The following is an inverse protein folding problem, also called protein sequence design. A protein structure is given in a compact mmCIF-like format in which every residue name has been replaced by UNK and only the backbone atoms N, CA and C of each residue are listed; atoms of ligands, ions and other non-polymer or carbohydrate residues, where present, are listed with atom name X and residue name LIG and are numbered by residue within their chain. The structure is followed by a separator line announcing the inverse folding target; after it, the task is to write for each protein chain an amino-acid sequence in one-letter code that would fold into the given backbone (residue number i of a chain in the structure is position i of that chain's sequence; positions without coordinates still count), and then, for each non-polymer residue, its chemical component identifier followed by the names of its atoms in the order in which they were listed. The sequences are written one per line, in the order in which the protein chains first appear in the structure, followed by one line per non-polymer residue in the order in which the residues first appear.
data_IF_549829026483
#
_entry.id   IF_549829026483
#
_cell.length_a   1.000
_cell.length_b   1.000
_cell.length_c   1.000
_cell.angle_alpha   90.00
_cell.angle_beta   90.00
_cell.angle_gamma   90.00
#
_symmetry.space_group_name_H-M   'P 1'
#
loop_
_entity.id
_entity.type
_entity.pdbx_description
1 polymer ?
#
# COMPACT_ATOMS: atom_id res chain seq x y z
N UNK A 1 -35.98 -11.45 -17.59
CA UNK A 1 -35.23 -9.94 -17.79
C UNK A 1 -34.60 -10.42 -19.55
N UNK A 2 -34.39 -9.73 -20.15
CA UNK A 2 -33.48 -10.24 -21.36
C UNK A 2 -32.60 -10.22 -21.59
N UNK A 3 -31.83 -11.24 -22.07
CA UNK A 3 -30.13 -11.26 -21.96
C UNK A 3 -29.63 -10.43 -22.92
N UNK A 4 -28.97 -9.50 -22.54
CA UNK A 4 -27.98 -8.43 -23.67
C UNK A 4 -26.26 -8.81 -23.19
N UNK A 5 -26.02 -9.56 -25.12
CA UNK A 5 -24.85 -9.76 -24.98
C UNK A 5 -24.04 -8.70 -25.22
N UNK A 6 -22.61 -8.81 -24.68
CA UNK A 6 -21.62 -7.13 -25.39
C UNK A 6 -20.59 -8.19 -26.00
N UNK A 7 -20.62 -7.65 -26.88
CA UNK A 7 -19.69 -8.19 -28.62
C UNK A 7 -18.71 -7.94 -28.37
N UNK A 8 -17.76 -8.62 -28.94
CA UNK A 8 -15.98 -8.07 -28.92
C UNK A 8 -15.88 -8.79 -29.95
N UNK A 9 -14.69 -7.59 -31.08
CA UNK A 9 -13.92 -8.00 -32.22
C UNK A 9 -12.28 -8.35 -32.11
N UNK A 10 -12.56 -9.60 -31.95
CA UNK A 10 -10.70 -10.09 -31.60
C UNK A 10 -9.64 -9.13 -32.58
N UNK A 11 -8.61 -10.03 -32.11
CA UNK A 11 -7.47 -9.43 -33.14
C UNK A 11 -7.58 -10.06 -34.14
N UNK A 12 -7.75 -11.04 -34.36
CA UNK A 12 -8.03 -11.81 -36.03
C UNK A 12 -9.45 -11.74 -36.49
N UNK A 13 -10.36 -10.67 -35.96
CA UNK A 13 -11.49 -10.07 -36.43
C UNK A 13 -12.49 -10.89 -36.18
N UNK A 14 -12.23 -11.60 -35.69
CA UNK A 14 -13.71 -12.74 -35.28
C UNK A 14 -14.59 -11.83 -34.56
N UNK A 15 -15.67 -11.97 -34.82
CA UNK A 15 -16.95 -11.13 -33.58
C UNK A 15 -17.22 -12.36 -32.78
N UNK A 16 -17.18 -12.24 -31.21
CA UNK A 16 -17.50 -12.97 -30.09
C UNK A 16 -17.87 -12.12 -29.52
N UNK A 17 -19.52 -12.74 -28.76
CA UNK A 17 -20.31 -12.13 -27.87
C UNK A 17 -20.17 -13.18 -26.69
N UNK A 18 -20.21 -12.28 -25.70
CA UNK A 18 -20.84 -12.73 -23.85
C UNK A 18 -21.95 -12.53 -23.25
N UNK A 19 -22.87 -13.37 -23.23
CA UNK A 19 -23.48 -12.67 -21.85
C UNK A 19 -23.47 -13.27 -20.64
N UNK A 20 -23.28 -12.08 -19.77
CA UNK A 20 -22.92 -12.18 -18.37
C UNK A 20 -24.69 -12.39 -17.22
N UNK A 21 -24.47 -13.06 -16.38
CA UNK A 21 -25.44 -13.35 -15.17
C UNK A 21 -25.05 -12.57 -14.13
N UNK A 22 -26.33 -12.26 -13.03
CA UNK A 22 -25.70 -11.27 -12.40
C UNK A 22 -24.76 -11.91 -11.30
N UNK A 23 -23.91 -11.32 -10.85
CA UNK A 23 -22.63 -11.45 -10.19
C UNK A 23 -21.36 -11.93 -11.16
N UNK A 24 -21.47 -12.28 -12.62
CA UNK A 24 -20.29 -12.51 -13.59
C UNK A 24 -19.62 -11.39 -13.65
N UNK A 25 -18.56 -11.42 -14.14
CA UNK A 25 -17.98 -10.02 -14.97
C UNK A 25 -16.92 -10.42 -15.76
N UNK A 26 -16.49 -9.55 -16.29
CA UNK A 26 -16.03 -9.83 -17.79
C UNK A 26 -14.74 -8.72 -17.94
N UNK A 27 -13.33 -8.78 -18.28
CA UNK A 27 -12.13 -8.16 -17.95
C UNK A 27 -11.81 -7.46 -19.75
N UNK A 28 -11.54 -6.86 -19.82
CA UNK A 28 -11.25 -6.83 -21.77
C UNK A 28 -10.07 -5.17 -21.66
N UNK A 29 -9.14 -5.72 -22.60
CA UNK A 29 -8.22 -4.08 -23.15
C UNK A 29 -9.21 -3.09 -23.59
N UNK A 30 -10.24 -2.34 -23.04
CA UNK A 30 -11.24 -1.53 -23.96
C UNK A 30 -10.38 -0.42 -24.59
N UNK A 31 -9.38 -0.20 -24.86
CA UNK A 31 -8.45 0.86 -25.64
C UNK A 31 -8.23 0.18 -27.31
N UNK A 32 -8.64 -1.20 -26.93
CA UNK A 32 -7.50 -2.14 -28.34
C UNK A 32 -9.19 -2.86 -29.01
N UNK A 33 -10.02 -3.38 -27.84
CA UNK A 33 -10.92 -4.36 -28.51
C UNK A 33 -11.69 -3.55 -28.78
N UNK A 34 -12.27 -3.27 -30.25
CA UNK A 34 -13.59 -2.74 -30.14
C UNK A 34 -14.52 -4.03 -29.96
N UNK A 35 -15.42 -3.04 -29.02
CA UNK A 35 -17.16 -3.49 -28.51
C UNK A 35 -18.08 -2.85 -28.86
N UNK A 36 -19.46 -3.62 -28.84
CA UNK A 36 -20.44 -2.83 -28.40
C UNK A 36 -21.66 -4.05 -28.29
N UNK A 37 -22.63 -3.26 -28.09
CA UNK A 37 -23.98 -4.04 -27.74
C UNK A 37 -24.89 -3.55 -28.65
N UNK A 38 -25.64 -4.37 -28.93
CA UNK A 38 -26.93 -4.37 -29.88
C UNK A 38 -28.33 -3.77 -29.30
N UNK A 39 -29.09 -3.35 -29.79
CA UNK A 39 -30.57 -2.81 -29.10
C UNK A 39 -30.78 -3.14 -28.43
N UNK A 40 -30.89 -2.85 -26.46
CA UNK A 40 -31.81 -3.66 -25.78
C UNK A 40 -33.12 -3.37 -25.73
N UNK A 41 -33.78 -4.74 -25.93
CA UNK A 41 -35.03 -4.78 -25.72
C UNK A 41 -35.63 -5.21 -24.80
N UNK A 42 -35.20 -5.27 -23.94
CA UNK A 42 -35.82 -5.38 -22.46
C UNK A 42 -36.71 -4.10 -21.87
N UNK A 43 -37.02 -4.00 -20.87
CA UNK A 43 -37.77 -3.02 -19.62
C UNK A 43 -36.16 -2.05 -19.56
N UNK A 44 -35.69 -2.59 -18.13
CA UNK A 44 -34.20 -2.18 -18.08
C UNK A 44 -32.83 -3.51 -18.36
N UNK A 45 -31.72 -2.60 -17.55
CA UNK A 45 -30.76 -3.55 -17.70
C UNK A 45 -29.47 -2.70 -16.67
N UNK A 46 -29.27 -3.43 -15.63
CA UNK A 46 -28.36 -2.93 -14.82
C UNK A 46 -26.91 -2.96 -14.98
N UNK A 47 -25.83 -2.48 -15.08
CA UNK A 47 -24.71 -2.82 -14.77
C UNK A 47 -23.07 -1.85 -14.33
N UNK A 48 -22.22 -2.28 -13.70
CA UNK A 48 -20.87 -1.89 -13.56
C UNK A 48 -20.18 -1.39 -14.19
N UNK A 49 -19.55 -0.48 -14.58
CA UNK A 49 -18.20 -0.65 -15.66
C UNK A 49 -17.15 -0.01 -14.54
N UNK A 50 -16.05 -0.70 -14.20
CA UNK A 50 -14.54 -0.33 -14.07
C UNK A 50 -14.32 -0.01 -14.95
N UNK A 51 -13.35 0.60 -14.83
CA UNK A 51 -12.04 1.32 -15.67
C UNK A 51 -10.87 1.52 -15.02
N UNK A 52 -9.75 0.22 -15.39
CA UNK A 52 -8.36 0.59 -14.80
C UNK A 52 -7.30 0.63 -15.85
N UNK A 53 -6.21 1.83 -15.49
CA UNK A 53 -5.24 2.51 -15.87
C UNK A 53 -4.39 1.99 -15.60
N UNK A 54 -2.93 1.29 -16.21
CA UNK A 54 -1.77 1.66 -15.23
C UNK A 54 -1.39 2.57 -14.91
N UNK A 55 -1.28 3.28 -13.20
CA UNK A 55 -0.68 4.23 -12.63
C UNK A 55 0.23 4.82 -13.40
N UNK A 56 1.05 4.32 -14.12
CA UNK A 56 2.17 4.84 -14.29
C UNK A 56 2.61 4.47 -16.35
N UNK A 57 1.79 4.31 -16.06
CA UNK A 57 1.56 3.57 -18.22
C UNK A 57 1.27 5.29 -18.67
N UNK A 58 0.98 5.07 -20.04
CA UNK A 58 0.84 5.83 -21.23
C UNK A 58 -0.18 6.61 -20.63
N UNK A 59 -1.17 5.66 -20.47
CA UNK A 59 -2.47 6.30 -19.92
C UNK A 59 -3.19 5.64 -18.67
N UNK A 60 -2.18 6.87 -18.24
CA UNK A 60 -2.17 6.78 -16.68
C UNK A 60 -2.70 8.46 -16.39
N UNK A 61 -2.93 8.99 -17.27
CA UNK A 61 -4.03 10.48 -17.86
C UNK A 61 -5.71 9.93 -17.58
N UNK A 62 -5.68 8.96 -17.82
CA UNK A 62 -7.06 8.62 -18.36
C UNK A 62 -8.16 8.45 -17.00
N UNK A 63 -7.42 7.72 -15.95
CA UNK A 63 -7.82 7.95 -14.67
C UNK A 63 -8.96 8.88 -14.57
N UNK A 64 -10.24 8.31 -14.30
CA UNK A 64 -11.86 8.74 -13.70
C UNK A 64 -12.09 9.17 -15.06
N UNK A 65 -11.99 8.32 -16.36
CA UNK A 65 -12.49 9.00 -17.54
C UNK A 65 -12.26 10.35 -18.09
N UNK A 66 -10.81 10.99 -18.16
CA UNK A 66 -10.15 12.13 -18.06
C UNK A 66 -9.57 11.88 -19.43
N UNK A 67 -9.93 13.01 -20.93
CA UNK A 67 -9.43 12.87 -22.23
C UNK A 67 -8.24 13.49 -22.07
N UNK A 68 -7.53 13.24 -23.19
CA UNK A 68 -6.41 14.09 -23.70
C UNK A 68 -6.46 15.55 -23.63
N UNK A 69 -7.10 16.08 -23.93
CA UNK A 69 -7.91 17.59 -24.29
C UNK A 69 -7.04 18.54 -23.89
N UNK A 70 -6.43 18.52 -22.24
CA UNK A 70 -5.53 19.55 -21.92
C UNK A 70 -3.80 19.37 -21.81
N UNK A 71 -3.62 18.43 -22.68
CA UNK A 71 -2.49 18.00 -22.97
C UNK A 71 -1.57 18.60 -24.71
N UNK A 72 -1.48 19.60 -24.52
CA UNK A 72 -1.22 20.36 -25.81
C UNK A 72 0.74 19.32 -25.80
N UNK A 73 0.89 18.56 -26.53
CA UNK A 73 1.75 18.09 -27.14
C UNK A 73 1.72 16.75 -28.49
N UNK A 74 1.97 17.28 -29.67
CA UNK A 74 2.12 16.54 -30.85
C UNK A 74 3.18 15.54 -30.60
N UNK A 75 3.04 14.63 -29.72
CA UNK A 75 4.13 13.16 -30.42
C UNK A 75 2.74 12.25 -31.19
N UNK A 76 3.14 11.86 -32.73
CA UNK A 76 2.38 10.42 -32.95
C UNK A 76 3.10 9.51 -32.40
N UNK A 77 2.04 9.14 -31.58
CA UNK A 77 2.62 7.64 -31.14
C UNK A 77 2.22 6.49 -31.82
N UNK A 78 4.07 5.90 -32.62
CA UNK A 78 3.17 4.82 -33.33
C UNK A 78 2.66 3.72 -32.95
N UNK A 79 2.03 2.97 -33.40
CA UNK A 79 0.95 2.15 -33.09
C UNK A 79 2.61 1.30 -32.64
N UNK A 80 2.70 0.45 -32.00
CA UNK A 80 3.54 -0.36 -31.50
C UNK A 80 2.51 -1.89 -31.96
N UNK A 81 2.30 -2.43 -32.78
CA UNK A 81 1.80 -3.86 -32.67
C UNK A 81 1.98 -4.77 -31.94
N UNK A 82 1.24 -5.00 -31.29
CA UNK A 82 1.32 -6.42 -29.93
C UNK A 82 1.09 -7.30 -30.77
N UNK A 83 2.38 -7.58 -32.04
CA UNK A 83 2.41 -8.91 -32.38
C UNK A 83 2.30 -10.77 -31.13
N UNK A 84 2.55 -9.99 -29.91
CA UNK A 84 3.00 -11.31 -29.25
C UNK A 84 1.76 -11.63 -28.71
N UNK A 85 0.38 -10.79 -28.53
CA UNK A 85 -0.40 -11.38 -27.76
C UNK A 85 -1.20 -13.06 -27.82
N UNK A 86 -0.35 -13.43 -29.48
CA UNK A 86 -1.20 -14.59 -29.80
C UNK A 86 -0.52 -15.89 -28.93
N UNK A 87 1.06 -15.90 -28.79
CA UNK A 87 1.65 -16.92 -28.15
C UNK A 87 1.26 -16.96 -25.99
N UNK A 88 0.21 -15.73 -26.15
CA UNK A 88 -0.23 -15.97 -24.55
C UNK A 88 -0.98 -16.24 -24.65
N UNK A 89 -2.09 -16.78 -25.59
CA UNK A 89 -3.19 -17.21 -26.19
C UNK A 89 -3.34 -18.69 -26.28
N UNK A 90 -2.00 -19.34 -26.75
CA UNK A 90 -1.87 -20.84 -27.80
C UNK A 90 -1.61 -21.87 -26.49
N UNK A 91 -2.13 -21.56 -25.47
CA UNK A 91 -1.77 -22.94 -24.25
C UNK A 91 -3.26 -23.58 -24.94
N UNK A 92 -3.22 -24.44 -25.60
CA UNK A 92 -4.34 -25.17 -25.65
C UNK A 92 -4.51 -26.21 -24.26
N UNK A 93 -4.16 -25.93 -22.73
CA UNK A 93 -5.05 -26.36 -21.60
C UNK A 93 -5.67 -25.59 -21.07
N UNK A 94 -7.09 -25.88 -21.15
CA UNK A 94 -8.08 -25.24 -20.84
C UNK A 94 -7.82 -25.24 -19.47
N UNK A 95 -7.78 -23.83 -18.82
CA UNK A 95 -7.61 -23.24 -17.70
C UNK A 95 -8.16 -24.48 -16.88
N UNK A 96 -6.87 -25.36 -15.68
CA UNK A 96 -7.38 -25.93 -14.97
C UNK A 96 -8.47 -25.72 -14.20
N UNK A 97 -9.77 -26.62 -14.10
CA UNK A 97 -10.65 -26.04 -13.19
C UNK A 97 -9.78 -25.30 -11.85
N UNK A 98 -9.60 -24.25 -10.82
CA UNK A 98 -9.07 -23.91 -9.74
C UNK A 98 -9.75 -25.00 -9.16
N UNK A 99 -9.11 -25.80 -8.94
CA UNK A 99 -9.91 -26.48 -7.58
C UNK A 99 -10.13 -26.22 -6.51
N UNK A 100 -10.87 -26.20 -5.88
CA UNK A 100 -11.25 -25.74 -4.44
C UNK A 100 -10.22 -25.93 -3.54
N UNK A 101 -8.98 -26.75 -3.75
CA UNK A 101 -8.13 -26.76 -2.76
C UNK A 101 -6.82 -25.75 -3.41
N UNK A 102 -7.38 -24.32 -3.42
CA UNK A 102 -6.11 -23.01 -3.48
C UNK A 102 -5.82 -23.39 -2.51
N UNK A 103 -4.11 -23.88 -1.88
CA UNK A 103 -3.50 -23.35 -1.05
C UNK A 103 -3.34 -22.04 -1.18
N UNK A 104 -4.47 -20.97 -0.27
CA UNK A 104 -3.87 -19.86 -0.52
C UNK A 104 -3.41 -19.58 0.81
N UNK A 105 -2.41 -18.42 0.68
CA UNK A 105 -1.92 -17.89 1.86
C UNK A 105 -2.75 -17.17 2.63
N UNK A 106 -2.95 -17.74 3.74
CA UNK A 106 -3.79 -16.87 4.42
C UNK A 106 -3.08 -15.05 4.42
N UNK A 107 -3.91 -14.30 4.77
CA UNK A 107 -3.63 -12.58 4.88
C UNK A 107 -2.55 -12.41 5.86
N UNK A 108 -3.01 -12.74 7.25
CA UNK A 108 -1.91 -12.85 7.97
C UNK A 108 -0.25 -13.39 7.67
N UNK A 109 -0.36 -14.37 6.73
CA UNK A 109 1.06 -14.58 6.65
C UNK A 109 2.13 -13.40 5.75
N UNK A 110 1.59 -12.55 5.28
CA UNK A 110 1.98 -11.09 4.82
C UNK A 110 2.68 -10.24 5.87
N UNK A 111 2.14 -10.72 6.96
CA UNK A 111 2.62 -9.93 8.07
C UNK A 111 4.11 -10.23 8.62
N UNK A 112 5.26 -9.50 8.69
CA UNK A 112 6.26 -10.02 9.59
C UNK A 112 6.56 -9.92 10.52
N UNK A 113 7.40 -9.89 11.04
CA UNK A 113 8.18 -9.85 12.58
C UNK A 113 9.59 -10.34 12.19
N UNK A 114 10.47 -9.28 11.78
CA UNK A 114 11.76 -9.40 12.01
C UNK A 114 12.81 -8.64 13.13
N UNK A 115 12.96 -10.11 13.99
CA UNK A 115 14.12 -10.01 15.23
C UNK A 115 15.61 -8.74 15.13
N UNK A 116 15.37 -7.72 15.79
CA UNK A 116 16.75 -7.39 16.25
C UNK A 116 17.66 -6.52 14.93
N UNK A 117 16.97 -6.01 13.99
CA UNK A 117 16.87 -5.44 12.47
C UNK A 117 17.85 -4.39 13.16
N UNK A 118 16.72 -3.21 13.64
CA UNK A 118 17.28 -2.04 14.14
C UNK A 118 18.49 -2.08 15.35
N UNK A 119 19.26 -1.74 15.48
CA UNK A 119 20.85 -2.46 16.64
C UNK A 119 20.03 -1.73 17.94
N UNK A 120 20.36 -1.99 19.24
CA UNK A 120 19.63 -1.61 20.20
C UNK A 120 20.30 -0.29 20.57
N UNK A 121 21.78 0.15 20.28
CA UNK A 121 22.95 1.05 20.04
C UNK A 121 22.17 2.52 19.31
N UNK A 122 21.69 1.68 18.04
CA UNK A 122 20.96 3.30 17.12
C UNK A 122 19.71 3.38 17.90
N UNK A 123 18.71 2.55 18.43
CA UNK A 123 17.76 2.83 19.01
C UNK A 123 17.88 3.83 20.32
N UNK A 124 18.81 3.66 21.30
CA UNK A 124 19.50 4.49 22.39
C UNK A 124 19.74 5.55 21.97
N UNK A 125 20.54 5.59 20.62
CA UNK A 125 20.70 7.38 19.90
C UNK A 125 19.69 8.09 19.43
N UNK A 126 18.63 7.31 19.00
CA UNK A 126 17.26 8.11 18.63
C UNK A 126 16.66 8.45 19.87
N UNK A 127 16.58 7.98 20.85
CA UNK A 127 15.70 8.13 22.32
C UNK A 127 16.39 9.16 22.79
N UNK A 128 18.02 9.08 22.79
CA UNK A 128 18.81 10.34 23.25
C UNK A 128 18.71 11.73 23.15
N UNK A 129 18.73 11.44 21.21
CA UNK A 129 18.92 12.60 20.60
C UNK A 129 17.22 13.59 20.56
N UNK A 130 16.27 12.71 20.87
CA UNK A 130 14.95 12.97 20.29
C UNK A 130 13.82 13.25 21.29
N UNK A 131 13.94 12.40 22.57
CA UNK A 131 13.05 12.15 23.50
C UNK A 131 12.64 13.60 24.35
N UNK A 132 13.82 14.46 24.51
CA UNK A 132 13.47 15.65 25.49
C UNK A 132 13.50 16.97 23.78
N UNK A 133 13.15 16.22 22.37
CA UNK A 133 13.57 17.32 21.69
C UNK A 133 12.37 18.81 21.57
N UNK A 134 12.50 19.52 20.83
CA UNK A 134 11.25 20.64 20.96
C UNK A 134 10.63 20.54 19.81
N UNK A 135 11.12 19.82 19.14
CA UNK A 135 10.79 19.16 17.26
C UNK A 135 9.18 18.41 17.61
N UNK A 136 9.05 17.80 18.76
CA UNK A 136 7.32 16.95 18.95
C UNK A 136 6.25 18.14 17.91
N UNK A 137 5.76 17.26 17.17
CA UNK A 137 4.28 18.28 17.37
C UNK A 137 3.42 17.13 17.41
N UNK A 138 1.86 17.65 17.13
CA UNK A 138 0.83 16.40 17.11
C UNK A 138 0.54 15.50 16.05
N UNK A 139 0.78 14.24 16.03
CA UNK A 139 0.71 13.98 14.94
C UNK A 139 -0.94 13.88 14.02
N UNK A 140 -0.64 14.13 12.50
CA UNK A 140 -1.68 14.46 11.66
C UNK A 140 -2.04 13.17 10.87
N UNK A 141 -3.44 13.30 10.47
CA UNK A 141 -3.95 12.12 9.77
C UNK A 141 -3.91 11.92 8.49
N UNK A 142 -3.90 11.17 7.85
CA UNK A 142 -3.56 11.07 6.38
C UNK A 142 -4.50 11.23 5.51
N UNK A 143 -3.96 12.48 4.41
CA UNK A 143 -4.54 12.29 3.30
C UNK A 143 -5.07 13.65 3.53
N UNK A 144 -5.80 14.03 4.85
CA UNK A 144 -5.98 15.79 4.82
C UNK A 144 -5.38 16.70 5.76
N UNK A 145 -3.64 16.30 6.32
CA UNK A 145 -3.71 16.70 7.27
C UNK A 145 -3.95 17.89 7.81
N UNK A 146 -4.91 17.06 8.58
CA UNK A 146 -5.63 17.20 9.83
C UNK A 146 -5.28 16.42 11.35
N UNK A 147 -5.45 17.30 12.49
CA UNK A 147 -5.25 16.93 13.91
C UNK A 147 -6.86 16.13 14.19
N UNK A 148 -6.96 15.11 14.44
CA UNK A 148 -8.08 14.89 15.11
C UNK A 148 -7.98 13.67 16.10
N UNK A 149 -7.67 14.19 17.63
CA UNK A 149 -6.81 13.07 18.75
C UNK A 149 -7.88 12.38 19.15
N UNK A 150 -9.08 12.10 18.48
CA UNK A 150 -10.67 10.73 18.76
C UNK A 150 -9.94 9.98 17.93
N UNK A 151 -8.91 10.06 16.77
CA UNK A 151 -8.74 9.43 15.37
C UNK A 151 -6.78 8.75 15.64
N UNK A 152 -6.19 9.75 16.19
CA UNK A 152 -4.79 9.57 16.11
C UNK A 152 -4.38 10.32 17.55
N UNK A 153 -4.40 9.60 18.43
CA UNK A 153 -3.73 10.59 19.67
C UNK A 153 -2.33 10.11 19.83
N UNK A 154 -1.23 10.79 19.14
CA UNK A 154 0.43 10.70 19.26
C UNK A 154 0.96 12.25 18.81
N UNK A 155 2.21 11.83 19.26
CA UNK A 155 3.39 12.91 18.92
C UNK A 155 4.13 12.50 17.80
N UNK A 156 4.90 13.28 16.85
CA UNK A 156 5.47 12.67 15.99
C UNK A 156 6.83 13.88 15.31
N UNK A 157 7.41 13.34 15.06
CA UNK A 157 8.85 14.25 14.71
C UNK A 157 9.14 13.15 13.39
N UNK A 158 9.13 14.51 12.22
CA UNK A 158 9.75 13.57 10.77
C UNK A 158 11.42 13.67 11.10
N UNK A 159 11.59 12.72 11.20
CA UNK A 159 13.37 12.11 11.11
C UNK A 159 14.34 12.87 9.78
N UNK A 160 13.54 12.28 8.67
CA UNK A 160 13.95 12.36 7.11
C UNK A 160 13.98 14.06 7.05
N UNK A 161 12.97 15.10 7.78
CA UNK A 161 13.06 16.04 6.91
C UNK A 161 14.20 17.16 7.49
N UNK A 162 14.50 17.77 6.42
CA UNK A 162 15.44 18.80 6.58
C UNK A 162 15.93 19.81 7.43
N UNK A 163 14.88 20.69 8.06
CA UNK A 163 14.84 21.52 8.96
C UNK A 163 15.59 20.87 10.04
N UNK A 164 14.92 19.62 10.47
CA UNK A 164 15.01 18.90 11.67
C UNK A 164 16.33 18.16 11.47
N UNK A 165 16.96 17.68 10.61
CA UNK A 165 18.14 17.16 10.44
C UNK A 165 19.09 18.55 11.05
N UNK A 166 18.95 19.74 9.92
CA UNK A 166 19.78 20.81 10.05
C UNK A 166 20.06 21.29 11.69
N UNK A 167 19.21 20.97 12.63
CA UNK A 167 19.28 21.41 13.70
C UNK A 167 20.21 20.05 14.54
N UNK A 168 20.60 19.75 14.55
CA UNK A 168 21.98 18.91 14.75
C UNK A 168 22.26 17.87 13.84
N UNK A 169 22.80 18.75 12.82
CA UNK A 169 23.33 17.73 11.32
C UNK A 169 24.18 16.71 11.80
N UNK A 170 25.25 16.33 12.18
CA UNK A 170 26.02 15.29 12.18
C UNK A 170 25.51 14.08 12.58
N UNK A 171 25.07 14.44 14.19
CA UNK A 171 23.93 13.41 14.89
C UNK A 171 22.63 12.80 14.03
N UNK A 172 22.43 13.50 13.60
CA UNK A 172 21.08 13.35 12.80
C UNK A 172 20.61 12.85 11.48
N UNK A 173 22.25 13.29 11.02
CA UNK A 173 22.15 12.77 9.66
C UNK A 173 22.84 11.29 9.51
N UNK A 174 23.54 11.27 10.73
CA UNK A 174 24.48 9.82 10.99
C UNK A 174 23.00 8.52 11.26
N UNK A 175 21.76 9.15 11.85
CA UNK A 175 20.49 8.10 12.52
C UNK A 175 19.78 7.91 10.96
N UNK A 176 19.45 9.14 10.60
CA UNK A 176 18.72 9.13 9.42
C UNK A 176 19.18 7.69 8.21
N UNK A 177 20.68 7.67 7.73
CA UNK A 177 21.76 6.88 7.02
C UNK A 177 21.94 5.90 7.96
N UNK A 178 21.83 5.36 8.79
CA UNK A 178 22.09 4.12 9.74
C UNK A 178 20.74 3.35 9.37
N UNK A 179 19.49 4.41 9.68
CA UNK A 179 17.89 3.59 9.61
C UNK A 179 18.34 3.36 8.67
N UNK A 180 18.17 3.48 7.54
CA UNK A 180 18.17 3.50 5.93
C UNK A 180 18.87 2.19 5.86
N UNK A 181 20.35 2.15 6.29
CA UNK A 181 20.93 0.90 5.97
C UNK A 181 20.81 0.12 6.29
N UNK A 182 20.21 -0.08 7.98
CA UNK A 182 19.55 -1.30 8.69
C UNK A 182 18.36 -1.86 8.03
N UNK A 183 17.16 -0.99 7.59
CA UNK A 183 16.09 -1.29 7.07
C UNK A 183 16.09 -1.83 5.68
N UNK A 184 16.86 -1.40 4.67
CA UNK A 184 17.52 -2.00 3.10
C UNK A 184 17.15 -3.82 3.42
N UNK A 185 17.80 -4.14 4.25
CA UNK A 185 17.83 -5.74 4.74
C UNK A 185 16.52 -5.88 4.72
N UNK A 186 15.79 -5.62 5.70
CA UNK A 186 13.84 -5.62 5.70
C UNK A 186 13.75 -5.78 4.70
N UNK A 187 13.88 -5.00 3.64
CA UNK A 187 13.15 -5.14 2.45
C UNK A 187 13.51 -6.13 1.42
N UNK A 188 15.45 -6.48 1.93
CA UNK A 188 15.47 -7.88 1.02
C UNK A 188 15.35 -8.80 1.38
N UNK A 189 14.75 -9.19 2.82
CA UNK A 189 14.05 -10.25 3.31
C UNK A 189 13.18 -10.41 2.53
N UNK A 190 11.72 -9.17 3.06
CA UNK A 190 10.79 -9.65 2.73
C UNK A 190 10.38 -9.57 1.30
N UNK A 191 11.55 -9.22 0.36
CA UNK A 191 11.62 -9.27 -1.40
C UNK A 191 11.65 -10.92 -1.54
N UNK A 192 12.47 -11.41 -0.67
CA UNK A 192 12.46 -12.78 -1.16
C UNK A 192 11.45 -13.85 -0.63
N UNK A 193 11.06 -13.31 0.07
CA UNK A 193 10.02 -14.22 0.47
C UNK A 193 8.69 -13.71 -0.45
N UNK A 194 8.54 -12.66 -1.01
CA UNK A 194 7.43 -12.39 -2.01
C UNK A 194 7.82 -11.12 -3.18
N UNK A 195 8.31 -12.28 -4.19
CA UNK A 195 9.13 -11.92 -5.15
C UNK A 195 8.38 -10.98 -6.14
N UNK A 196 6.99 -10.86 -5.97
CA UNK A 196 6.60 -9.72 -6.94
C UNK A 196 6.51 -8.60 -6.02
N UNK A 197 7.13 -8.32 -4.64
CA UNK A 197 7.23 -6.76 -4.15
C UNK A 197 8.46 -6.54 -4.44
N UNK A 198 8.04 -5.33 -5.02
CA UNK A 198 9.25 -4.65 -5.81
C UNK A 198 9.40 -3.02 -5.47
N UNK A 199 9.33 -2.82 -4.12
CA UNK A 199 9.51 -0.78 -3.81
C UNK A 199 10.39 -0.12 -4.19
N UNK A 200 10.36 0.89 -4.63
CA UNK A 200 10.95 1.79 -5.44
C UNK A 200 11.87 2.64 -3.82
N UNK A 201 10.90 3.44 -3.17
CA UNK A 201 11.61 4.13 -2.47
C UNK A 201 10.95 4.25 -1.07
N UNK A 202 11.71 4.39 -0.11
CA UNK A 202 11.05 4.97 1.22
C UNK A 202 10.49 6.64 1.54
N UNK A 203 9.50 6.52 2.45
CA UNK A 203 9.01 7.89 2.49
C UNK A 203 9.54 8.57 3.27
N UNK A 204 10.41 8.08 4.00
CA UNK A 204 11.49 8.79 5.37
C UNK A 204 10.65 8.24 6.39
N UNK A 205 11.30 8.79 7.59
CA UNK A 205 11.15 8.14 8.90
C UNK A 205 10.42 9.02 9.87
N UNK A 206 9.27 8.86 10.27
CA UNK A 206 8.33 9.46 11.24
C UNK A 206 8.56 8.58 12.23
N UNK A 207 9.15 9.41 13.44
CA UNK A 207 9.27 8.84 15.05
C UNK A 207 8.34 9.21 15.44
N UNK A 208 7.69 8.34 16.03
CA UNK A 208 6.02 8.57 16.73
C UNK A 208 5.90 7.91 18.67
N UNK A 209 5.31 8.74 19.26
CA UNK A 209 5.85 9.06 20.57
C UNK A 209 3.91 8.85 21.23
N UNK A 210 3.63 7.82 22.02
CA UNK A 210 2.80 7.84 22.43
C UNK A 210 2.75 7.80 24.02
N UNK A 211 2.14 8.29 25.04
CA UNK A 211 2.00 8.59 26.47
C UNK A 211 0.95 7.89 26.54
N UNK A 212 0.80 7.20 28.31
CA UNK A 212 -0.23 6.74 28.48
C UNK A 212 -1.69 7.48 28.31
N UNK A 213 -2.60 6.81 27.65
CA UNK A 213 -3.83 7.01 27.54
C UNK A 213 -3.85 7.39 25.60
N UNK A 214 -3.12 7.71 25.30
CA UNK A 214 -2.76 8.04 23.85
C UNK A 214 -2.74 6.48 22.55
N UNK A 215 -2.79 6.93 21.71
CA UNK A 215 -3.27 5.74 21.04
C UNK A 215 -3.35 5.64 19.27
N UNK A 216 -4.00 5.17 18.53
CA UNK A 216 -4.17 5.60 17.04
C UNK A 216 -5.44 4.02 16.79
N UNK A 217 -6.61 4.86 16.62
CA UNK A 217 -8.20 3.71 15.92
C UNK A 217 -7.40 2.80 14.98
N UNK A 218 -8.42 2.18 14.81
CA UNK A 218 -8.26 1.49 13.54
C UNK A 218 -7.82 1.90 11.94
N UNK A 219 -7.11 1.64 11.47
CA UNK A 219 -7.14 2.62 10.11
C UNK A 219 -6.12 1.68 9.02
N UNK A 220 -5.99 1.82 7.73
CA UNK A 220 -4.83 1.61 6.78
C UNK A 220 -3.91 2.38 6.29
N UNK A 221 -2.83 2.24 5.92
CA UNK A 221 -2.08 3.11 5.75
C UNK A 221 -1.45 3.72 4.04
N UNK A 222 -2.30 3.09 3.50
CA UNK A 222 -2.29 3.67 1.41
C UNK A 222 -3.56 4.45 1.70
N UNK A 223 -3.50 5.25 0.93
CA UNK A 223 -4.74 6.67 0.37
C UNK A 223 -4.58 7.15 -1.11
N UNK A 224 -5.25 7.50 -1.50
CA UNK A 224 -5.30 8.02 -3.17
C UNK A 224 -4.34 8.71 -3.26
N UNK A 225 -4.29 9.63 -2.17
CA UNK A 225 -2.61 10.62 -2.50
C UNK A 225 -1.81 10.31 -2.39
N UNK A 226 -1.62 9.35 -1.78
CA UNK A 226 -0.14 8.21 -1.54
C UNK A 226 -0.01 6.79 -1.67
N UNK A 227 -0.08 6.38 -2.58
CA UNK A 227 -0.08 4.83 -2.76
C UNK A 227 1.12 4.21 -1.83
N UNK A 228 0.83 3.44 -0.80
CA UNK A 228 2.32 2.69 -0.46
C UNK A 228 2.14 1.21 -0.04
N UNK A 229 2.74 0.71 -0.76
CA UNK A 229 2.98 -1.12 -0.63
C UNK A 229 3.20 -1.67 0.40
N UNK A 230 4.23 -1.19 1.23
CA UNK A 230 4.40 -2.18 2.55
C UNK A 230 4.42 -0.73 3.75
N UNK A 231 4.19 -0.89 4.46
CA UNK A 231 4.80 -0.40 6.06
C UNK A 231 5.76 -1.34 6.92
N UNK A 232 6.72 -0.44 7.70
CA UNK A 232 7.56 -0.84 8.15
C UNK A 232 7.56 0.05 9.60
N UNK A 233 6.94 -0.78 10.76
CA UNK A 233 6.97 -0.34 12.09
C UNK A 233 8.36 -1.15 13.05
N UNK A 234 8.97 -0.22 13.56
CA UNK A 234 10.48 -0.18 14.22
C UNK A 234 9.62 -0.13 15.90
N UNK A 235 9.74 -0.83 16.98
CA UNK A 235 9.99 -0.36 18.32
C UNK A 235 10.96 0.04 18.45
N UNK A 236 11.43 1.44 19.32
CA UNK A 236 12.72 1.62 20.21
C UNK A 236 12.73 1.45 21.40
N UNK A 237 11.84 1.10 22.71
CA UNK A 237 11.98 1.03 23.67
C UNK A 237 10.77 -0.47 24.28
N UNK A 238 10.98 -0.94 25.54
CA UNK A 238 10.12 -1.73 26.20
C UNK A 238 9.25 -1.64 27.44
N UNK A 239 9.89 -0.34 27.40
CA UNK A 239 9.18 0.75 29.58
C UNK A 239 8.05 1.00 29.37
N UNK A 240 7.24 0.24 28.75
CA UNK A 240 5.36 0.19 28.69
C UNK A 240 4.64 -0.39 28.97
N UNK A 241 3.38 -0.26 29.11
CA UNK A 241 2.40 -1.32 29.62
C UNK A 241 0.91 -1.25 28.24
N UNK A 242 0.40 -1.83 27.28
CA UNK A 242 -0.35 -1.24 26.30
C UNK A 242 0.30 -1.26 25.02
N UNK A 243 -0.09 -0.33 24.46
CA UNK A 243 0.24 0.46 23.29
C UNK A 243 0.69 -0.53 22.19
N UNK A 244 0.09 -2.14 22.26
CA UNK A 244 0.14 -3.09 21.35
C UNK A 244 -0.35 -2.62 20.06
N UNK A 245 0.26 -3.62 18.99
CA UNK A 245 0.22 -3.28 17.25
C UNK A 245 -1.06 -3.94 17.16
N UNK A 246 -2.09 -4.03 17.06
CA UNK A 246 -3.16 -4.69 16.16
C UNK A 246 -3.69 -4.98 14.97
N UNK A 247 -3.76 -6.06 14.77
CA UNK A 247 -4.62 -6.16 12.87
C UNK A 247 -5.90 -6.87 13.20
N UNK A 248 -6.63 -6.52 12.49
CA UNK A 248 -8.32 -7.59 12.07
C UNK A 248 -9.18 -7.19 13.39
N UNK A 249 -9.13 -5.97 13.54
CA UNK A 249 -10.16 -6.12 15.11
C UNK A 249 -9.57 -6.52 16.34
N UNK A 250 -8.51 -6.31 15.89
CA UNK A 250 -7.76 -7.09 17.64
C UNK A 250 -7.54 -8.62 17.11
N UNK A 251 -7.71 -9.40 16.30
CA UNK A 251 -7.45 -10.59 15.87
C UNK A 251 -5.94 -11.14 15.92
N UNK A 252 -4.82 -10.39 15.93
CA UNK A 252 -3.54 -10.72 15.99
C UNK A 252 -3.27 -8.87 16.68
N UNK A 253 -2.56 -9.40 17.96
CA UNK A 253 -2.35 -8.30 18.66
C UNK A 253 -0.26 -8.70 18.70
N UNK A 254 0.62 -8.23 19.02
CA UNK A 254 1.59 -7.93 18.58
C UNK A 254 2.31 -7.00 19.31
N UNK A 255 3.38 -7.61 20.31
CA UNK A 255 3.97 -6.93 20.89
C UNK A 255 5.47 -7.34 20.82
N UNK A 256 6.69 -5.94 20.41
CA UNK A 256 7.70 -6.49 20.17
C UNK A 256 9.10 -6.37 20.86
N UNK A 257 9.76 -6.29 20.72
CA UNK A 257 11.19 -6.05 21.34
C UNK A 257 11.70 -5.29 20.79
N UNK A 258 13.10 -4.48 21.15
CA UNK A 258 13.60 -3.22 21.07
C UNK A 258 14.69 -3.57 19.84
N UNK A 259 14.16 -2.97 18.74
CA UNK A 259 14.60 -3.26 17.17
C UNK A 259 14.48 -3.98 16.63
N UNK A 260 13.15 -4.60 16.41
CA UNK A 260 12.06 -5.64 16.22
C UNK A 260 11.56 -4.92 14.89
N UNK A 261 11.15 -5.50 14.07
CA UNK A 261 10.43 -4.62 12.84
C UNK A 261 8.97 -5.63 12.24
N UNK A 262 7.94 -4.98 12.70
CA UNK A 262 6.96 -5.08 12.17
C UNK A 262 6.73 -5.15 10.57
N UNK A 263 6.55 -5.67 9.53
CA UNK A 263 6.09 -5.17 7.96
C UNK A 263 4.64 -5.80 7.63
N UNK A 264 4.47 -4.90 6.89
CA UNK A 264 2.93 -5.79 6.46
C UNK A 264 2.70 -4.71 5.21
N UNK A 265 1.41 -5.24 4.47
CA UNK A 265 1.10 -4.59 2.80
C UNK A 265 0.55 -3.58 3.81
N UNK A 266 0.32 -2.40 2.94
CA UNK A 266 -0.11 -0.92 3.72
C UNK A 266 -1.79 -0.66 2.93
N UNK A 267 -2.31 -1.68 2.01
CA UNK A 267 -3.40 -1.48 1.80
C UNK A 267 -5.09 -1.81 2.40
N UNK A 268 -6.10 -1.74 1.97
CA UNK A 268 -7.19 -1.86 2.85
C UNK A 268 -7.38 -3.15 3.04
N UNK A 269 -6.54 -4.22 2.85
CA UNK A 269 -6.98 -5.84 3.45
C UNK A 269 -6.22 -5.59 4.59
N UNK A 270 -5.43 -5.07 5.42
CA UNK A 270 -4.47 -4.65 6.58
C UNK A 270 -4.98 -3.48 7.35
N UNK A 271 -6.27 -3.62 7.87
CA UNK A 271 -6.26 -3.01 8.87
C UNK A 271 -5.93 -3.04 10.73
N UNK A 272 -5.28 -1.96 10.80
CA UNK A 272 -4.37 -2.13 11.97
C UNK A 272 -4.60 -0.71 13.18
N UNK A 273 -4.35 -0.65 14.39
CA UNK A 273 -4.37 0.23 15.19
C UNK A 273 -3.08 0.20 16.22
N UNK A 274 -2.51 1.17 17.31
CA UNK A 274 -1.92 0.93 18.13
C UNK A 274 -2.90 1.17 19.07
N UNK A 275 -3.12 0.34 19.91
CA UNK A 275 -3.90 -0.33 21.18
C UNK A 275 -3.63 0.95 22.20
N UNK A 276 -4.36 1.83 23.25
CA UNK A 276 -3.91 2.61 23.86
C UNK A 276 -2.90 2.50 24.85
N UNK A 277 -2.07 3.40 25.21
CA UNK A 277 -0.56 2.55 26.66
C UNK A 277 -1.15 2.78 27.59
N UNK A 278 -1.23 2.43 28.63
CA UNK A 278 -1.69 2.29 30.04
C UNK A 278 -0.83 3.05 31.08
N UNK A 279 1.15 2.66 30.75
CA UNK A 279 1.53 3.37 31.60
C UNK A 279 3.15 3.28 30.80
N UNK A 280 3.70 4.35 31.38
CA UNK A 280 5.39 4.56 30.62
C UNK A 280 4.98 5.25 29.11
N UNK A 281 5.83 5.25 28.85
CA UNK A 281 5.75 6.01 26.94
C UNK A 281 6.21 5.29 25.93
N UNK A 282 5.46 4.88 24.85
CA UNK A 282 5.73 3.94 23.84
C UNK A 282 6.70 4.74 22.64
N UNK A 283 7.74 4.33 22.34
CA UNK A 283 8.27 5.10 21.00
C UNK A 283 8.24 4.07 20.08
N UNK A 284 8.10 4.51 19.03
CA UNK A 284 8.56 3.73 17.46
C UNK A 284 9.00 4.33 16.33
N UNK A 285 9.23 3.88 15.23
CA UNK A 285 9.53 4.38 14.00
C UNK A 285 8.51 3.81 12.79
N UNK A 286 7.85 4.98 12.43
CA UNK A 286 7.00 4.14 11.03
C UNK A 286 7.77 4.67 9.45
N UNK A 287 7.90 3.65 8.81
CA UNK A 287 8.54 4.33 7.34
C UNK A 287 7.29 3.00 6.21
N UNK A 288 7.05 3.76 5.19
CA UNK A 288 6.50 3.17 4.06
C UNK A 288 7.52 2.99 2.80
N UNK A 289 7.31 1.98 1.95
CA UNK A 289 7.91 1.78 0.80
C UNK A 289 6.67 2.30 -0.23
N UNK A 290 6.91 2.41 -1.29
CA UNK A 290 6.58 3.00 -2.80
C UNK A 290 6.88 2.21 -3.85
#
# INVERSE_FOLDING_TARGET
DYPWPIWIETPQQEKKFVSLNPGDAMIYLGRIASHWREEYKGSYYSQVFLHYVRSRGECSYAYFDKTRDNVKNNQVIEEKSYSNIDEVIETKETPAVISRNLSTQPIESFIKNYDYIVSKELCERILNEYKNSSDWTHSLIGGEASVDSTIRNCDSIILSDTEIIQRNFEIRKNIDMELHQQLLKVVEMYSKEFPHFSPSIDTGYQLLRYNPGQFYIQHTDSFIQQQRSIACSITLNEDFVGGEFAFFNREIMMRNSIGDVIVFPSNFMYPHEIMPVISGTRYSIITWYV
#
